data_IF_311682997441
#
_entry.id   IF_311682997441
#
_cell.length_a   1.000
_cell.length_b   1.000
_cell.length_c   1.000
_cell.angle_alpha   90.00
_cell.angle_beta   90.00
_cell.angle_gamma   90.00
#
_symmetry.space_group_name_H-M   'P 1'
#
loop_
_entity.id
_entity.type
_entity.pdbx_description
1 polymer ?
#
# COMPACT_ATOMS: atom_id res chain seq x y z
N UNK A 1 2.19 22.98 -21.67
CA UNK A 1 0.91 23.05 -21.48
C UNK A 1 0.89 23.22 -20.04
N UNK A 2 -0.63 24.25 -20.09
CA UNK A 2 -1.31 24.28 -18.65
C UNK A 2 -2.50 23.29 -18.89
N UNK A 3 -2.30 22.27 -18.49
CA UNK A 3 -3.70 21.08 -18.29
C UNK A 3 -3.66 20.92 -16.71
N UNK A 4 -5.35 21.29 -16.56
CA UNK A 4 -5.86 20.77 -15.32
C UNK A 4 -5.07 19.54 -14.71
N UNK A 5 -5.04 19.62 -13.41
CA UNK A 5 -4.61 18.43 -12.85
C UNK A 5 -4.45 18.72 -11.40
N UNK A 6 -5.09 17.83 -11.02
CA UNK A 6 -4.98 18.39 -9.00
C UNK A 6 -4.51 17.42 -8.25
N UNK A 7 -4.17 17.53 -7.62
CA UNK A 7 -3.20 16.69 -6.12
C UNK A 7 -3.89 15.49 -5.55
N UNK A 8 -3.91 14.54 -4.99
CA UNK A 8 -5.11 13.71 -4.70
C UNK A 8 -4.64 13.15 -3.47
N UNK A 9 -5.17 13.22 -2.61
CA UNK A 9 -4.73 12.25 -1.20
C UNK A 9 -4.92 11.00 -1.63
N UNK A 10 -3.93 10.22 -0.76
CA UNK A 10 -3.57 8.70 -1.08
C UNK A 10 -3.09 8.30 0.44
N UNK A 11 -2.76 6.72 0.27
CA UNK A 11 -1.89 6.55 1.45
C UNK A 11 -1.06 5.48 1.46
N UNK A 12 0.20 5.60 2.34
CA UNK A 12 1.54 5.05 2.00
C UNK A 12 1.83 4.50 3.58
N UNK A 13 2.56 2.94 3.35
CA UNK A 13 3.35 2.51 4.56
C UNK A 13 4.31 1.85 4.32
N UNK A 14 3.87 0.34 4.58
CA UNK A 14 4.71 -1.01 4.43
C UNK A 14 3.89 -2.29 3.68
N UNK A 15 4.27 -2.82 3.44
CA UNK A 15 3.82 -4.64 3.47
C UNK A 15 3.89 -5.36 4.66
N UNK A 16 3.04 -5.96 5.10
CA UNK A 16 3.34 -6.69 6.66
C UNK A 16 3.35 -8.30 6.20
N UNK A 17 3.99 -8.81 6.19
CA UNK A 17 4.28 -10.64 6.39
C UNK A 17 4.03 -11.08 7.68
N UNK A 18 3.23 -12.39 8.05
CA UNK A 18 2.92 -13.28 8.84
C UNK A 18 3.18 -14.35 8.39
N UNK A 19 3.41 -15.39 9.18
CA UNK A 19 3.37 -17.16 8.92
C UNK A 19 2.11 -17.20 8.67
N UNK A 20 1.21 -17.48 7.76
CA UNK A 20 -0.24 -17.98 7.57
C UNK A 20 -0.75 -18.23 8.84
N UNK A 21 -0.18 -19.58 9.29
CA UNK A 21 -0.84 -20.32 10.46
C UNK A 21 -1.27 -19.25 11.43
N UNK A 22 -0.50 -18.09 12.27
CA UNK A 22 -0.75 -17.34 13.02
C UNK A 22 -2.06 -16.60 12.82
N UNK A 23 -2.20 -15.98 11.30
CA UNK A 23 -3.69 -15.51 10.89
C UNK A 23 -4.62 -16.12 11.10
N UNK A 24 -4.49 -17.40 10.82
CA UNK A 24 -5.39 -18.73 10.95
C UNK A 24 -5.84 -19.22 12.24
N UNK A 25 -4.98 -19.53 12.90
CA UNK A 25 -5.31 -19.20 14.40
C UNK A 25 -5.82 -17.97 15.35
N UNK A 26 -5.90 -16.85 14.73
CA UNK A 26 -6.63 -15.57 15.25
C UNK A 26 -7.83 -15.98 14.93
N UNK A 27 -8.16 -16.09 13.36
CA UNK A 27 -9.29 -15.86 12.53
C UNK A 27 -9.98 -17.37 13.03
N UNK A 28 -9.53 -18.32 13.16
CA UNK A 28 -10.63 -19.49 13.39
C UNK A 28 -10.47 -20.24 14.50
N UNK A 29 -9.44 -19.37 15.25
CA UNK A 29 -9.74 -19.84 17.04
C UNK A 29 -9.33 -21.19 17.16
N UNK A 30 -8.60 -21.56 16.55
CA UNK A 30 -7.98 -23.06 16.81
C UNK A 30 -6.65 -23.15 16.03
N UNK A 31 -5.81 -24.19 17.07
CA UNK A 31 -4.42 -24.61 16.48
C UNK A 31 -3.88 -24.74 15.15
N UNK A 32 -4.74 -25.69 14.82
CA UNK A 32 -4.13 -25.96 13.35
C UNK A 32 -5.59 -25.78 12.26
N UNK A 33 -5.88 -24.86 11.44
CA UNK A 33 -6.62 -25.21 10.33
C UNK A 33 -6.91 -26.66 9.71
N UNK A 34 -7.97 -26.68 9.89
CA UNK A 34 -8.91 -27.96 9.09
C UNK A 34 -8.82 -27.73 7.59
N UNK A 35 -8.46 -28.84 6.68
CA UNK A 35 -8.27 -28.55 5.26
C UNK A 35 -9.08 -28.08 4.54
N UNK A 36 -10.47 -28.37 4.95
CA UNK A 36 -11.35 -27.63 4.35
C UNK A 36 -11.85 -26.07 4.12
N UNK A 37 -10.71 -25.85 5.12
CA UNK A 37 -10.69 -23.79 6.03
C UNK A 37 -10.15 -23.16 4.76
N UNK A 38 -10.01 -22.57 3.80
CA UNK A 38 -9.35 -21.82 3.12
C UNK A 38 -8.45 -20.96 4.31
N UNK A 39 -7.17 -20.36 3.26
CA UNK A 39 -6.34 -19.21 4.06
C UNK A 39 -7.50 -18.31 4.43
N UNK A 40 -6.92 -18.14 5.92
CA UNK A 40 -8.26 -16.83 6.39
C UNK A 40 -7.46 -15.43 5.75
N UNK A 41 -8.88 -14.76 6.12
CA UNK A 41 -7.99 -13.70 5.64
C UNK A 41 -8.44 -11.73 6.51
N UNK A 42 -7.95 -11.05 6.56
CA UNK A 42 -8.46 -10.34 8.01
C UNK A 42 -8.72 -8.73 7.08
N UNK A 43 -9.30 -7.88 7.69
CA UNK A 43 -9.55 -6.58 7.85
C UNK A 43 -8.86 -5.64 9.17
N UNK A 44 -8.33 -5.06 8.92
CA UNK A 44 -8.23 -4.19 10.72
C UNK A 44 -8.03 -2.15 9.92
N UNK A 45 -8.39 -1.67 10.90
CA UNK A 45 -8.42 -0.08 11.21
C UNK A 45 -8.06 0.25 12.48
N UNK A 46 -7.14 0.96 12.76
CA UNK A 46 -7.11 2.13 13.43
C UNK A 46 -6.98 3.54 13.39
N UNK A 47 -7.54 4.41 14.15
CA UNK A 47 -7.16 5.72 14.30
C UNK A 47 -6.20 6.40 15.21
N UNK A 48 -5.16 6.76 14.44
CA UNK A 48 -4.15 7.45 15.05
C UNK A 48 -4.13 8.77 14.48
N UNK A 49 -3.54 10.04 15.55
CA UNK A 49 -3.68 11.19 15.39
C UNK A 49 -4.23 11.76 14.36
N UNK A 50 -5.59 11.53 14.12
CA UNK A 50 -6.37 11.91 13.37
C UNK A 50 -6.44 11.24 12.13
N UNK A 51 -5.58 10.27 11.75
CA UNK A 51 -5.82 9.82 10.51
C UNK A 51 -6.34 8.25 10.41
N UNK A 52 -6.62 7.86 9.21
CA UNK A 52 -6.59 6.66 8.98
C UNK A 52 -5.32 5.29 9.17
N UNK A 53 -5.70 4.22 10.24
CA UNK A 53 -4.08 3.46 9.87
C UNK A 53 -5.36 2.06 9.74
N UNK A 54 -4.92 1.59 8.51
CA UNK A 54 -5.40 0.18 7.59
C UNK A 54 -5.01 -0.68 7.04
N UNK A 55 -4.85 -2.13 7.25
CA UNK A 55 -4.77 -3.22 6.07
C UNK A 55 -5.26 -2.85 4.67
N UNK A 56 -4.64 -3.13 3.72
CA UNK A 56 -5.03 -2.85 2.63
C UNK A 56 -4.31 -3.85 1.83
N UNK A 57 -5.28 -4.48 0.67
CA UNK A 57 -4.42 -5.47 -0.64
C UNK A 57 -4.39 -7.12 0.65
N UNK A 58 -5.05 -7.35 1.45
CA UNK A 58 -4.86 -8.66 2.37
C UNK A 58 -4.85 -9.57 1.32
N UNK A 59 -3.55 -10.62 1.26
CA UNK A 59 -3.31 -11.64 0.45
C UNK A 59 -2.84 -12.75 1.55
N UNK A 60 -4.31 -13.71 1.79
CA UNK A 60 -3.64 -14.78 2.37
C UNK A 60 -3.26 -15.77 1.33
N UNK A 61 -2.07 -16.28 2.12
CA UNK A 61 -1.30 -17.75 1.21
C UNK A 61 -0.20 -16.76 0.33
N UNK A 62 0.08 -15.64 0.17
CA UNK A 62 0.71 -15.00 -0.78
C UNK A 62 2.18 -14.52 -0.75
N UNK A 63 2.44 -13.84 -1.14
CA UNK A 63 3.56 -13.41 -2.11
C UNK A 63 3.83 -12.08 -1.71
N UNK A 64 5.09 -11.20 -1.44
CA UNK A 64 5.29 -9.65 -1.21
C UNK A 64 5.52 -9.68 -2.97
N UNK A 65 5.05 -8.70 -3.58
CA UNK A 65 5.95 -8.43 -5.14
C UNK A 65 6.65 -7.40 -4.94
N UNK A 66 7.80 -7.50 -5.67
CA UNK A 66 8.88 -6.06 -6.27
C UNK A 66 7.69 -5.48 -7.25
N UNK A 67 7.49 -4.25 -6.93
CA UNK A 67 6.21 -3.61 -8.27
C UNK A 67 6.95 -2.05 -8.88
N UNK A 68 8.39 -1.74 -8.07
CA UNK A 68 9.04 -0.45 -8.89
C UNK A 68 9.00 -0.79 -10.17
N UNK A 69 8.40 0.62 -10.87
CA UNK A 69 8.51 0.68 -12.05
C UNK A 69 9.73 1.71 -12.86
N UNK A 70 10.67 1.91 -12.26
CA UNK A 70 11.68 2.70 -12.54
C UNK A 70 12.81 2.86 -11.85
N UNK A 71 14.08 2.62 -12.28
CA UNK A 71 15.41 2.50 -11.42
C UNK A 71 15.25 3.33 -10.33
N UNK A 72 16.10 2.64 -9.31
CA UNK A 72 16.49 4.10 -7.85
C UNK A 72 15.64 3.88 -6.77
N UNK A 73 13.91 3.20 -7.31
CA UNK A 73 13.14 2.88 -6.59
C UNK A 73 12.45 1.29 -5.72
N UNK A 74 12.14 1.62 -4.75
CA UNK A 74 11.80 0.69 -4.45
C UNK A 74 9.73 1.15 -3.87
N UNK A 75 9.28 -0.04 -4.51
CA UNK A 75 8.16 -0.19 -4.16
C UNK A 75 7.83 -1.72 -3.91
N UNK A 76 7.13 -1.77 -3.06
CA UNK A 76 6.17 -3.15 -2.95
C UNK A 76 4.28 -3.22 -2.72
N UNK A 77 4.30 -4.59 -3.47
CA UNK A 77 2.77 -4.89 -3.57
C UNK A 77 2.74 -6.24 -2.67
N UNK A 78 1.35 -6.96 -3.21
CA UNK A 78 1.45 -8.47 -2.82
C UNK A 78 0.38 -9.26 -3.90
N UNK A 79 0.23 -10.35 -3.52
CA UNK A 79 -0.75 -11.10 -4.46
C UNK A 79 -0.98 -12.95 -3.88
N UNK A 80 -1.85 -13.52 -4.72
CA UNK A 80 -1.59 -14.94 -4.07
C UNK A 80 -2.17 -15.46 -5.17
N UNK A 81 -1.31 -16.89 -5.52
CA UNK A 81 -1.87 -17.94 -6.18
C UNK A 81 -3.14 -18.38 -6.11
N UNK A 82 -4.31 -18.70 -7.23
CA UNK A 82 -5.32 -18.69 -6.75
C UNK A 82 -5.95 -20.10 -5.86
N UNK A 83 -4.58 -20.67 -5.56
CA UNK A 83 -4.54 -21.63 -4.41
C UNK A 83 -4.05 -21.52 -3.02
N UNK A 84 -3.80 -20.34 -3.01
CA UNK A 84 -3.42 -19.65 -1.90
C UNK A 84 -2.46 -20.10 -0.82
N UNK A 85 -1.86 -21.30 -1.23
CA UNK A 85 -1.08 -21.99 -0.77
C UNK A 85 0.78 -21.85 -0.13
N UNK A 86 0.63 -20.36 -0.02
CA UNK A 86 2.05 -20.16 0.15
C UNK A 86 2.27 -19.69 1.95
N UNK A 87 2.87 -20.52 2.52
CA UNK A 87 3.39 -20.42 4.17
C UNK A 87 3.10 -18.80 4.59
N UNK A 88 3.03 -18.13 4.02
CA UNK A 88 2.47 -16.09 4.87
C UNK A 88 1.19 -15.93 4.27
N UNK A 89 1.03 -14.83 5.21
CA UNK A 89 -0.24 -13.90 4.76
C UNK A 89 0.49 -12.65 4.79
N UNK A 90 0.07 -11.90 3.88
CA UNK A 90 0.76 -10.03 3.65
C UNK A 90 -0.41 -9.33 3.33
N UNK A 91 -0.20 -8.01 3.99
CA UNK A 91 -1.25 -7.17 3.11
C UNK A 91 -0.26 -5.53 3.76
N UNK A 92 -0.81 -4.44 2.58
CA UNK A 92 -0.31 -3.30 2.66
C UNK A 92 -0.95 -2.91 4.03
N UNK A 93 0.22 -2.24 4.98
CA UNK A 93 -0.53 -1.73 6.51
C UNK A 93 -0.17 0.01 5.87
N UNK A 94 -1.32 0.91 6.04
CA UNK A 94 -0.79 2.09 5.38
C UNK A 94 -1.68 3.12 6.24
N UNK A 95 -1.03 4.15 6.29
CA UNK A 95 -1.51 5.74 7.00
C UNK A 95 -1.95 6.39 5.80
N UNK A 96 -3.27 6.97 5.88
CA UNK A 96 -4.12 8.03 5.48
C UNK A 96 -2.86 9.04 5.25
N UNK A 97 -2.82 10.15 4.21
CA UNK A 97 -2.19 10.74 3.93
C UNK A 97 -3.25 12.02 3.35
N UNK A 98 -3.18 13.10 3.78
CA UNK A 98 -3.76 14.18 3.14
C UNK A 98 -3.08 15.61 2.66
N UNK A 99 -4.08 16.22 2.22
CA UNK A 99 -2.35 17.53 1.38
C UNK A 99 -2.05 17.83 1.99
N UNK A 100 -2.63 18.29 3.85
CA UNK A 100 -1.61 18.98 4.75
C UNK A 100 -1.01 18.16 5.68
N UNK A 101 -0.41 17.07 5.18
CA UNK A 101 0.69 15.99 5.61
C UNK A 101 1.89 16.19 4.91
N UNK A 102 1.54 16.85 3.41
CA UNK A 102 2.93 17.14 2.66
C UNK A 102 3.17 18.39 2.28
N UNK A 103 4.33 18.76 3.14
CA UNK A 103 4.86 20.10 2.64
C UNK A 103 4.88 20.43 0.97
N UNK A 104 5.26 21.67 0.97
CA UNK A 104 5.63 22.00 -0.46
C UNK A 104 4.08 23.01 -1.16
N UNK A 105 4.03 23.39 -2.38
CA UNK A 105 3.28 24.43 -3.11
C UNK A 105 1.62 23.79 -3.03
N UNK A 106 0.88 25.04 -2.46
CA UNK A 106 -0.57 24.06 -2.61
C UNK A 106 -0.45 23.84 -4.15
N UNK A 107 -0.80 24.93 -5.04
CA UNK A 107 -0.40 24.85 -6.27
C UNK A 107 -0.19 23.78 -7.42
N UNK A 108 0.68 22.74 -6.45
CA UNK A 108 1.72 21.94 -7.25
C UNK A 108 1.25 20.50 -7.76
N UNK A 109 0.13 20.26 -8.79
CA UNK A 109 -0.68 19.15 -8.78
C UNK A 109 0.11 17.97 -8.56
N UNK A 110 1.35 18.25 -8.48
CA UNK A 110 2.36 16.97 -8.70
C UNK A 110 3.12 16.39 -7.43
N UNK A 111 2.91 17.50 -6.41
CA UNK A 111 3.12 17.31 -5.01
C UNK A 111 3.13 16.09 -4.38
N UNK A 112 2.00 15.54 -4.20
CA UNK A 112 1.59 14.15 -3.63
C UNK A 112 2.62 13.31 -4.57
N UNK A 113 2.79 13.02 -5.71
CA UNK A 113 3.52 12.57 -6.48
C UNK A 113 5.10 12.17 -6.10
N UNK A 114 5.28 13.44 -6.04
CA UNK A 114 7.38 14.22 -5.56
C UNK A 114 7.01 13.40 -4.41
N UNK A 115 6.13 12.94 -3.54
CA UNK A 115 6.39 12.53 -2.27
C UNK A 115 6.27 11.56 -2.32
N UNK A 116 5.39 10.69 -2.59
CA UNK A 116 5.72 9.20 -3.43
C UNK A 116 7.25 8.51 -3.48
N UNK A 117 7.41 9.24 -4.76
CA UNK A 117 9.00 9.18 -5.48
C UNK A 117 9.57 9.12 -4.34
N UNK A 118 9.88 10.07 -3.47
CA UNK A 118 11.36 10.21 -2.70
C UNK A 118 11.41 9.31 -1.38
N UNK A 119 10.02 8.84 -1.27
CA UNK A 119 9.56 8.00 -0.31
C UNK A 119 9.96 6.30 -0.79
N UNK A 120 9.97 6.32 -2.27
CA UNK A 120 10.63 4.95 -2.92
C UNK A 120 12.05 5.48 -3.12
N UNK A 121 12.49 6.16 -3.13
CA UNK A 121 14.10 6.51 -3.45
C UNK A 121 14.64 6.50 -2.36
N UNK A 122 14.47 7.18 -0.97
CA UNK A 122 14.75 6.38 0.54
C UNK A 122 14.88 5.01 0.59
N UNK A 123 13.75 4.91 0.30
CA UNK A 123 13.77 3.00 0.54
C UNK A 123 14.45 2.19 -0.26
N UNK A 124 15.02 2.31 -1.75
CA UNK A 124 15.91 2.30 -2.15
C UNK A 124 17.54 2.03 -1.89
N UNK A 125 17.76 3.37 -1.35
CA UNK A 125 18.77 3.48 -0.71
C UNK A 125 19.01 2.83 0.60
N UNK A 126 18.15 2.75 1.31
CA UNK A 126 18.48 2.09 2.71
C UNK A 126 18.90 0.54 2.28
N UNK A 127 17.74 0.40 1.59
CA UNK A 127 17.96 -1.37 1.20
C UNK A 127 19.29 -1.36 0.36
N UNK A 128 19.85 -0.72 0.30
CA UNK A 128 21.39 -0.68 -0.63
C UNK A 128 21.55 -1.21 -2.23
N UNK A 129 20.19 -0.83 -2.76
CA UNK A 129 19.81 -1.26 -4.34
C UNK A 129 19.27 -2.47 -4.38
N UNK A 130 19.84 -2.93 -6.13
CA UNK A 130 19.71 -3.80 -6.63
C UNK A 130 18.38 -4.74 -6.24
N UNK A 131 16.62 -3.82 -5.95
CA UNK A 131 15.87 -3.75 -5.59
C UNK A 131 15.64 -5.02 -4.30
N UNK A 132 16.77 -4.90 -3.36
CA UNK A 132 16.58 -5.55 -1.94
C UNK A 132 15.70 -4.12 -1.40
N UNK A 133 14.88 -4.74 -0.71
CA UNK A 133 13.69 -4.32 0.45
C UNK A 133 14.60 -3.61 1.73
N UNK A 134 14.35 -2.09 2.33
CA UNK A 134 14.42 -1.95 3.73
C UNK A 134 13.05 -3.13 4.24
N UNK A 135 13.97 -3.55 5.32
CA UNK A 135 12.73 -4.36 6.54
C UNK A 135 13.20 -4.05 7.88
N UNK A 136 12.28 -4.39 9.38
CA UNK A 136 12.37 -4.50 10.19
C UNK A 136 11.19 -5.60 10.81
N UNK A 137 11.55 -6.28 11.87
CA UNK A 137 10.56 -7.39 12.44
C UNK A 137 9.29 -6.25 13.14
N UNK A 138 8.45 -6.45 13.77
CA UNK A 138 7.31 -5.97 13.67
C UNK A 138 7.50 -5.57 15.07
N UNK A 139 7.90 -5.67 16.24
CA UNK A 139 8.15 -5.57 17.39
C UNK A 139 9.27 -4.55 17.71
N UNK A 140 10.14 -5.24 17.15
CA UNK A 140 11.57 -4.02 17.32
C UNK A 140 11.25 -2.62 16.67
N UNK A 141 10.56 -2.56 15.23
CA UNK A 141 9.69 -1.25 14.76
C UNK A 141 8.76 -0.29 15.73
N UNK A 142 8.29 -1.16 16.69
CA UNK A 142 7.27 -0.58 17.50
C UNK A 142 8.46 0.01 18.68
N UNK A 143 9.34 -0.94 18.80
CA UNK A 143 10.12 -0.18 20.26
C UNK A 143 11.64 0.79 19.44
N UNK A 144 11.38 1.13 18.86
CA UNK A 144 12.14 1.65 17.88
C UNK A 144 14.19 1.47 18.43
N UNK A 145 14.24 -0.16 17.71
CA UNK A 145 15.29 -1.22 17.99
C UNK A 145 15.64 -1.90 16.70
N UNK A 146 16.80 -1.88 16.28
CA UNK A 146 17.61 -2.72 15.35
C UNK A 146 16.99 -3.88 14.91
N UNK A 147 16.55 -4.70 14.00
CA UNK A 147 16.33 -5.93 13.70
C UNK A 147 17.55 -6.82 13.68
N UNK A 148 18.57 -7.26 14.48
CA UNK A 148 19.92 -8.07 14.63
C UNK A 148 19.34 -8.91 13.08
N UNK A 149 18.29 -9.65 12.79
CA UNK A 149 18.15 -10.86 11.99
C UNK A 149 16.60 -10.62 11.28
N UNK A 150 16.03 -11.07 10.22
CA UNK A 150 15.13 -10.83 9.72
C UNK A 150 14.42 -12.33 9.71
N UNK A 151 13.05 -12.35 9.56
CA UNK A 151 12.35 -13.52 9.16
C UNK A 151 12.12 -14.26 8.26
N UNK A 152 12.28 -15.36 7.65
CA UNK A 152 11.84 -15.59 6.07
C UNK A 152 10.74 -14.81 6.23
N UNK A 153 11.00 -14.64 4.86
CA UNK A 153 9.91 -13.88 3.66
C UNK A 153 9.84 -14.41 2.31
N UNK A 154 8.86 -14.02 1.79
CA UNK A 154 8.23 -14.15 0.71
C UNK A 154 8.76 -13.29 -0.96
N UNK A 155 9.55 -12.02 0.30
CA UNK A 155 9.82 -10.75 -1.20
C UNK A 155 11.13 -11.53 -1.65
N UNK A 156 11.29 -11.80 -2.83
CA UNK A 156 12.44 -12.04 -3.75
C UNK A 156 12.59 -10.37 -4.83
N UNK A 157 13.11 -9.78 -4.32
CA UNK A 157 14.77 -9.86 -4.92
C UNK A 157 15.91 -10.15 -3.46
N UNK A 158 14.88 -10.11 -2.22
CA UNK A 158 15.66 -10.28 -0.89
C UNK A 158 15.62 -8.84 -0.09
N UNK A 159 15.26 -9.01 1.22
CA UNK A 159 15.04 -7.90 2.02
C UNK A 159 16.19 -7.41 3.25
N UNK A 160 16.69 -6.51 4.09
CA UNK A 160 17.81 -5.83 4.34
C UNK A 160 17.65 -5.33 5.29
N UNK A 161 17.90 -5.67 6.92
CA UNK A 161 17.37 -5.49 7.91
C UNK A 161 18.26 -3.74 8.54
N UNK A 162 16.96 -3.17 8.25
CA UNK A 162 16.69 -1.37 8.48
C UNK A 162 16.07 -1.04 9.62
N UNK A 163 16.63 0.50 10.00
CA UNK A 163 15.66 1.10 11.00
C UNK A 163 14.63 2.19 9.72
N UNK A 164 13.45 1.33 9.46
CA UNK A 164 12.22 2.28 9.25
C UNK A 164 12.23 3.35 9.42
N UNK A 165 12.56 3.72 10.42
CA UNK A 165 12.54 5.16 10.70
C UNK A 165 13.32 5.61 9.87
N UNK A 166 14.11 5.82 9.31
CA UNK A 166 15.37 6.81 8.80
C UNK A 166 14.65 6.36 7.33
N UNK A 167 13.67 5.80 7.01
CA UNK A 167 12.82 5.53 5.81
C UNK A 167 11.64 6.19 5.66
N UNK A 168 10.74 5.84 6.42
CA UNK A 168 9.46 6.18 6.48
C UNK A 168 9.20 7.73 6.94
N UNK A 169 9.06 8.75 6.28
CA UNK A 169 8.39 9.64 7.13
C UNK A 169 7.17 9.88 8.39
N UNK A 170 8.53 10.87 9.56
CA UNK A 170 7.81 10.81 10.53
C UNK A 170 6.74 10.46 11.00
N UNK A 171 5.51 10.93 10.56
CA UNK A 171 3.91 11.45 10.66
C UNK A 171 3.81 9.88 10.22
N UNK A 172 4.31 9.39 9.44
CA UNK A 172 3.78 7.74 8.47
C UNK A 172 4.48 6.77 10.07
N UNK A 173 5.48 7.00 10.21
CA UNK A 173 6.25 5.93 11.17
C UNK A 173 5.80 6.07 12.53
N UNK A 174 4.87 7.03 13.10
CA UNK A 174 4.73 7.61 14.38
C UNK A 174 3.18 6.30 14.52
N UNK A 175 2.50 7.20 13.57
CA UNK A 175 0.82 6.29 13.25
C UNK A 175 0.97 4.50 13.22
N UNK A 176 1.93 4.63 12.48
CA UNK A 176 2.29 2.93 12.28
C UNK A 176 2.46 1.77 13.56
N UNK A 177 3.39 3.15 14.37
CA UNK A 177 4.00 2.39 15.82
C UNK A 177 3.23 2.65 16.70
N UNK A 178 2.23 3.42 16.75
CA UNK A 178 0.59 3.44 17.40
C UNK A 178 -0.41 2.01 17.65
N UNK A 179 -0.44 2.26 16.09
CA UNK A 179 -1.37 1.19 15.51
C UNK A 179 -1.45 -0.26 15.72
N UNK A 180 0.05 -0.74 15.33
CA UNK A 180 0.08 -1.72 15.70
C UNK A 180 0.22 -2.67 16.74
N UNK A 181 0.29 -2.22 17.72
CA UNK A 181 -0.13 -2.99 18.92
C UNK A 181 -1.56 -2.75 19.29
N UNK A 182 -2.24 -1.99 18.79
CA UNK A 182 -3.44 -1.84 18.90
C UNK A 182 -4.14 -3.29 17.63
N UNK A 183 -3.46 -2.99 17.00
CA UNK A 183 -3.69 -4.26 15.95
C UNK A 183 -3.84 -5.55 17.03
N UNK A 184 -3.00 -5.42 17.33
CA UNK A 184 -1.98 -6.82 18.36
C UNK A 184 -3.46 -7.05 19.03
N UNK A 185 -4.11 -5.87 19.86
CA UNK A 185 -4.98 -6.31 20.70
C UNK A 185 -6.37 -7.03 20.18
N UNK A 186 -6.85 -6.43 18.94
CA UNK A 186 -7.44 -6.62 17.56
C UNK A 186 -7.69 -8.47 17.29
N UNK A 187 -6.71 -8.70 17.47
CA UNK A 187 -6.25 -9.80 16.36
C UNK A 187 -4.60 -10.40 17.39
N UNK A 188 -5.56 -11.40 17.95
CA UNK A 188 -4.63 -12.07 18.60
C UNK A 188 -3.20 -12.89 18.46
N UNK A 189 -2.12 -12.63 18.50
CA UNK A 189 -0.72 -12.97 17.88
C UNK A 189 -0.42 -12.21 16.69
N UNK A 190 -1.13 -11.35 15.82
CA UNK A 190 -0.63 -10.35 14.95
C UNK A 190 0.41 -9.31 15.76
N UNK A 191 0.81 -8.84 16.90
CA UNK A 191 2.18 -8.16 17.03
C UNK A 191 3.09 -8.93 18.08
N UNK A 192 4.03 -9.50 16.74
CA UNK A 192 4.47 -10.37 17.10
C UNK A 192 6.01 -10.18 16.15
N UNK A 193 7.26 -10.78 16.97
CA UNK A 193 8.39 -10.45 16.03
C UNK A 193 9.02 -11.84 14.99
N UNK A 194 7.34 -12.82 14.40
CA UNK A 194 7.55 -13.98 13.51
C UNK A 194 7.28 -12.49 12.33
N UNK A 195 6.63 -11.57 12.45
CA UNK A 195 6.11 -10.66 11.59
C UNK A 195 7.53 -9.66 10.94
N UNK A 196 7.29 -9.52 9.70
CA UNK A 196 8.23 -8.54 9.12
C UNK A 196 7.47 -7.82 8.39
N UNK A 197 8.07 -6.52 8.86
CA UNK A 197 7.45 -4.89 7.96
C UNK A 197 8.62 -5.08 6.60
N UNK A 198 7.91 -4.73 5.47
CA UNK A 198 8.76 -4.70 4.09
C UNK A 198 8.37 -3.33 3.52
N UNK A 199 9.22 -2.21 3.32
CA UNK A 199 9.31 -1.03 3.02
C UNK A 199 9.15 -0.82 1.25
N UNK A 200 8.58 0.03 0.66
CA UNK A 200 7.59 0.52 0.79
C UNK A 200 6.22 0.38 0.00
N UNK A 201 4.87 0.70 0.80
CA UNK A 201 3.96 0.18 0.05
C UNK A 201 3.02 1.62 -0.13
N UNK A 202 4.01 2.20 -1.59
CA UNK A 202 3.74 3.55 -1.58
C UNK A 202 2.52 3.97 -2.97
N UNK A 203 1.90 3.14 -3.82
CA UNK A 203 1.22 3.20 -4.60
C UNK A 203 -0.49 2.43 -4.33
N UNK A 204 -0.99 2.94 -3.29
CA UNK A 204 -2.21 2.35 -3.33
C UNK A 204 -3.30 3.13 -3.42
N UNK A 205 -3.12 4.07 -4.19
CA UNK A 205 -3.86 5.11 -5.58
C UNK A 205 -3.39 5.97 -5.85
N UNK A 206 -4.25 6.56 -6.98
CA UNK A 206 -3.37 7.58 -7.60
C UNK A 206 -2.97 8.89 -6.94
N UNK A 207 -1.80 9.37 -6.50
CA UNK A 207 -1.51 10.70 -5.79
C UNK A 207 -1.79 12.06 -7.09
N UNK A 208 -2.68 11.69 -7.57
CA UNK A 208 -3.17 12.60 -8.45
C UNK A 208 -4.40 12.24 -9.48
N UNK A 209 -5.37 13.39 -9.62
CA UNK A 209 -6.16 13.84 -10.21
C UNK A 209 -6.35 14.36 -11.49
N UNK A 210 -6.77 13.84 -12.46
CA UNK A 210 -7.15 14.40 -13.88
C UNK A 210 -8.36 14.80 -13.75
N UNK A 211 -9.02 16.04 -13.35
CA UNK A 211 -10.54 15.77 -13.67
C UNK A 211 -11.77 15.89 -14.80
N UNK A 212 -12.55 15.80 -14.86
CA UNK A 212 -13.11 14.75 -15.63
C UNK A 212 -14.79 15.81 -15.16
N UNK A 213 -15.79 15.86 -16.30
CA UNK A 213 -17.21 16.51 -15.73
C UNK A 213 -18.19 14.79 -16.01
N UNK A 214 -19.42 15.15 -14.72
CA UNK A 214 -19.57 13.97 -14.48
C UNK A 214 -20.10 13.03 -15.17
N UNK A 215 -21.20 14.23 -16.19
CA UNK A 215 -22.01 13.68 -16.97
C UNK A 215 -21.07 13.29 -18.43
N UNK A 216 -19.99 14.05 -19.12
CA UNK A 216 -20.20 13.69 -20.46
C UNK A 216 -18.21 13.08 -20.37
N UNK A 217 -17.78 13.12 -18.81
CA UNK A 217 -16.80 12.17 -18.61
C UNK A 217 -15.43 13.21 -19.46
N UNK A 218 -15.78 14.06 -19.96
CA UNK A 218 -14.71 14.87 -20.41
C UNK A 218 -14.03 15.76 -19.74
N UNK A 219 -12.59 15.52 -19.96
CA UNK A 219 -11.93 16.60 -19.45
C UNK A 219 -12.16 18.19 -19.54
N UNK A 220 -12.04 19.26 -18.24
CA UNK A 220 -12.99 20.48 -18.59
C UNK A 220 -12.40 21.37 -19.44
N UNK A 221 -11.21 21.10 -20.04
CA UNK A 221 -10.48 22.28 -20.96
C UNK A 221 -9.99 21.65 -22.05
N UNK A 222 -10.43 20.14 -22.24
CA UNK A 222 -9.58 19.43 -23.60
C UNK A 222 -10.57 18.61 -24.02
N UNK A 223 -11.97 19.42 -24.96
CA UNK A 223 -12.66 18.19 -25.52
C UNK A 223 -11.79 16.82 -26.49
N UNK A 224 -12.84 15.84 -26.20
CA UNK A 224 -12.41 14.28 -26.53
C UNK A 224 -11.14 14.06 -25.46
N UNK A 225 -11.06 14.31 -24.49
CA UNK A 225 -9.92 13.53 -23.47
C UNK A 225 -11.18 13.46 -22.43
N UNK A 226 -10.68 11.97 -22.29
CA UNK A 226 -11.90 11.13 -21.29
C UNK A 226 -10.70 10.45 -20.62
N UNK A 227 -10.27 11.10 -19.03
CA UNK A 227 -9.40 10.69 -17.94
C UNK A 227 -10.52 9.37 -17.45
N UNK A 228 -9.64 8.33 -17.59
CA UNK A 228 -10.80 7.15 -17.13
C UNK A 228 -9.40 6.34 -15.55
N UNK A 229 -10.32 5.38 -14.92
CA UNK A 229 -9.54 4.43 -14.37
C UNK A 229 -8.55 5.02 -12.81
N UNK A 230 -8.31 4.41 -12.31
CA UNK A 230 -7.03 4.72 -11.31
C UNK A 230 -6.05 6.02 -11.26
N UNK A 231 -5.31 5.62 -12.65
CA UNK A 231 -4.60 6.83 -13.05
C UNK A 231 -5.28 8.05 -12.87
N UNK A 232 -6.41 8.28 -13.39
CA UNK A 232 -6.61 9.45 -13.61
C UNK A 232 -7.70 9.52 -11.81
N UNK A 233 -7.62 8.88 -11.59
CA UNK A 233 -7.91 8.81 -9.73
C UNK A 233 -9.42 8.62 -9.66
N UNK A 234 -9.78 8.28 -10.17
CA UNK A 234 -11.68 7.51 -10.85
C UNK A 234 -11.86 6.32 -9.97
N UNK A 235 -10.91 5.40 -9.82
CA UNK A 235 -10.85 4.15 -9.41
C UNK A 235 -10.10 3.56 -8.55
N UNK A 236 -10.16 2.52 -7.86
CA UNK A 236 -9.10 1.88 -6.57
C UNK A 236 -8.77 0.38 -6.78
N UNK A 237 -9.35 -0.31 -7.60
CA UNK A 237 -9.23 -1.37 -8.25
C UNK A 237 -9.87 -1.83 -9.62
N UNK A 238 -9.62 -3.62 -9.52
CA UNK A 238 -9.66 -3.80 -11.38
C UNK A 238 -11.18 -3.66 -11.23
N UNK A 239 -12.36 -3.63 -10.81
CA UNK A 239 -13.93 -4.06 -10.89
C UNK A 239 -13.98 -2.49 -11.22
N UNK A 240 -13.63 -1.55 -10.01
CA UNK A 240 -13.87 -0.22 -10.00
C UNK A 240 -13.69 0.21 -11.28
N UNK A 241 -11.97 -0.19 -11.66
CA UNK A 241 -11.42 0.44 -13.23
C UNK A 241 -12.11 -0.18 -14.14
N UNK A 242 -12.14 -0.69 -14.55
CA UNK A 242 -13.36 -1.86 -15.15
C UNK A 242 -15.07 -0.90 -16.14
N UNK A 243 -15.65 -0.92 -14.57
CA UNK A 243 -17.06 0.00 -14.36
C UNK A 243 -16.74 1.12 -15.07
N UNK A 244 -15.42 2.14 -14.94
CA UNK A 244 -15.09 3.37 -15.15
C UNK A 244 -14.72 3.21 -16.81
N UNK A 245 -14.30 2.34 -17.06
CA UNK A 245 -13.61 2.37 -18.23
C UNK A 245 -14.84 2.03 -19.22
N UNK A 246 -15.97 1.03 -18.83
CA UNK A 246 -16.77 0.98 -19.77
C UNK A 246 -17.89 2.46 -19.70
N UNK A 247 -17.92 2.99 -18.51
CA UNK A 247 -18.51 4.38 -18.26
C UNK A 247 -18.12 5.50 -19.59
N UNK A 248 -16.78 5.42 -19.62
CA UNK A 248 -15.92 6.32 -20.36
C UNK A 248 -16.00 5.85 -22.10
N UNK A 249 -16.06 4.71 -22.21
CA UNK A 249 -16.24 4.60 -23.70
C UNK A 249 -17.79 4.77 -23.87
N UNK A 250 -18.34 4.41 -23.33
CA UNK A 250 -19.82 4.88 -23.63
C UNK A 250 -20.29 6.42 -23.96
N UNK A 251 -19.39 6.70 -23.01
CA UNK A 251 -19.57 8.49 -23.04
C UNK A 251 -18.53 9.08 -24.27
N UNK A 252 -17.72 8.37 -24.59
CA UNK A 252 -17.18 8.41 -25.87
C UNK A 252 -17.59 8.23 -27.28
N UNK A 253 -18.73 6.93 -27.21
CA UNK A 253 -19.52 6.71 -28.14
C UNK A 253 -20.43 7.69 -28.72
N UNK A 254 -21.02 8.57 -27.66
CA UNK A 254 -21.80 9.66 -28.13
C UNK A 254 -21.16 11.24 -27.93
N UNK A 255 -20.24 11.04 -28.64
CA UNK A 255 -19.56 12.16 -29.22
C UNK A 255 -19.04 11.45 -30.75
N UNK A 256 -19.35 10.82 -31.05
CA UNK A 256 -19.49 10.18 -32.68
C UNK A 256 -20.09 10.39 -33.73
N UNK A 257 -21.44 10.38 -32.76
CA UNK A 257 -22.47 10.70 -33.35
C UNK A 257 -23.23 12.28 -33.85
#
# INVERSE_FOLDING_TARGET
QNILVEAKPFALGVRIEHPQEIIDQSQYHCEVRGEYLPPSYYSLVEQVDGRGVFSFCMCPGGIIAPCATKPGEIVVNGWSPSKRNNPFANSGTVVQINLEDVLGDENDPFRLLNFQQQVEQAAFTAGGGNQIAPAQRMIDFVEGKFSTDLPINSYVPGTKSTMLKEVLPDKIFYRLKEALPQFGKKMKGYYTNEAILVGVESRTSSPVKIPRDKISYQHPQISGLFPCGEGAGYAGGIISAAIDGINCAEAALKTLD
#
